data_IF_020174873224
#
_entry.id   IF_020174873224
#
_cell.length_a   1.000
_cell.length_b   1.000
_cell.length_c   1.000
_cell.angle_alpha   90.00
_cell.angle_beta   90.00
_cell.angle_gamma   90.00
#
_symmetry.space_group_name_H-M   'P 1'
#
loop_
_entity.id
_entity.type
_entity.pdbx_description
1 polymer ?
#
# COMPACT_ATOMS: atom_id res chain seq x y z
N UNK A 1 14.47 -1.99 20.58
CA UNK A 1 13.16 -1.47 21.01
C UNK A 1 12.38 -2.35 21.68
N UNK A 2 12.24 -3.42 20.83
CA UNK A 2 11.28 -4.67 21.42
C UNK A 2 11.09 -4.90 23.51
N UNK A 3 11.91 -4.43 24.16
CA UNK A 3 12.55 -4.69 25.14
C UNK A 3 11.98 -3.88 26.41
N UNK A 4 11.69 -2.58 26.12
CA UNK A 4 11.33 -1.27 26.81
C UNK A 4 9.79 -1.06 26.58
N UNK A 5 8.64 -1.95 25.69
CA UNK A 5 7.42 -1.53 26.23
C UNK A 5 6.41 -2.86 26.82
N UNK A 6 7.34 -4.15 27.22
CA UNK A 6 6.99 -5.16 27.46
C UNK A 6 7.21 -4.76 29.58
N UNK A 7 7.55 -3.99 29.69
CA UNK A 7 7.50 -3.76 31.47
C UNK A 7 6.82 -2.83 31.92
N UNK A 8 6.23 -1.63 31.19
CA UNK A 8 5.66 -0.59 31.50
C UNK A 8 4.06 -0.07 32.15
N UNK A 9 3.89 -0.82 30.69
CA UNK A 9 1.81 -1.08 30.38
C UNK A 9 1.32 -2.53 30.80
N UNK A 10 1.21 -2.80 31.69
CA UNK A 10 0.04 -3.83 31.49
C UNK A 10 -1.22 -3.40 30.45
N UNK A 11 -0.71 -4.47 29.28
CA UNK A 11 -1.93 -4.22 28.37
C UNK A 11 -2.99 -4.68 28.61
N UNK A 12 -4.02 -3.89 29.46
CA UNK A 12 -5.13 -4.05 29.62
C UNK A 12 -5.69 -4.42 28.27
N UNK A 13 -6.04 -6.11 28.32
CA UNK A 13 -6.65 -6.65 27.21
C UNK A 13 -8.35 -6.30 28.11
N UNK A 14 -8.68 -4.78 27.76
CA UNK A 14 -9.90 -4.42 28.01
C UNK A 14 -10.63 -4.67 26.83
N UNK A 15 -11.66 -6.12 26.41
CA UNK A 15 -12.07 -6.26 25.14
C UNK A 15 -13.64 -5.26 25.49
N UNK A 16 -13.45 -4.07 24.81
CA UNK A 16 -14.20 -3.30 24.79
C UNK A 16 -15.06 -3.33 23.47
N UNK A 17 -16.21 -3.10 23.39
CA UNK A 17 -16.94 -3.10 22.35
C UNK A 17 -18.22 -1.45 22.26
N UNK A 18 -17.90 -0.73 21.16
CA UNK A 18 -17.72 -1.40 19.71
C UNK A 18 -16.34 -1.16 19.24
N UNK A 19 -14.75 -0.62 19.84
CA UNK A 19 -13.85 -0.62 20.05
C UNK A 19 -12.80 -1.61 19.12
N UNK A 20 -13.20 -3.07 19.81
CA UNK A 20 -12.59 -4.15 19.16
C UNK A 20 -13.06 -5.15 17.96
N UNK A 21 -14.65 -4.08 17.71
CA UNK A 21 -15.01 -5.00 16.61
C UNK A 21 -14.53 -3.55 15.04
N UNK A 22 -14.07 -2.52 15.35
CA UNK A 22 -13.03 -1.71 14.43
C UNK A 22 -12.09 -2.48 14.33
N UNK A 23 -11.21 -2.96 15.04
CA UNK A 23 -10.27 -3.64 15.02
C UNK A 23 -9.76 -4.96 13.69
N UNK A 24 -11.11 -5.15 14.45
CA UNK A 24 -11.15 -6.92 13.63
C UNK A 24 -11.82 -6.58 12.10
N UNK A 25 -12.23 -5.72 11.78
CA UNK A 25 -12.97 -4.49 10.68
C UNK A 25 -11.52 -4.52 9.95
N UNK A 26 -10.76 -3.87 10.73
CA UNK A 26 -9.39 -3.24 9.63
C UNK A 26 -8.30 -4.67 9.68
N UNK A 27 -8.39 -5.70 10.93
CA UNK A 27 -7.22 -6.78 10.62
C UNK A 27 -7.96 -7.74 9.13
N UNK A 28 -9.64 -7.83 9.12
CA UNK A 28 -9.56 -8.73 8.24
C UNK A 28 -9.95 -8.00 6.88
N UNK A 29 -10.10 -6.67 6.66
CA UNK A 29 -10.65 -5.57 5.86
C UNK A 29 -9.40 -5.90 4.77
N UNK A 30 -8.71 -4.86 4.81
CA UNK A 30 -7.22 -4.54 4.21
C UNK A 30 -6.35 -5.03 4.45
N UNK A 31 -5.96 -5.20 5.77
CA UNK A 31 -4.92 -6.28 5.73
C UNK A 31 -5.15 -7.93 5.36
N UNK A 32 -6.18 -8.52 5.72
CA UNK A 32 -6.17 -9.84 5.19
C UNK A 32 -6.99 -10.21 3.63
N UNK A 33 -7.80 -9.34 3.44
CA UNK A 33 -8.75 -9.55 2.18
C UNK A 33 -7.48 -8.79 1.22
N UNK A 34 -7.14 -7.76 1.03
CA UNK A 34 -6.15 -7.03 0.69
C UNK A 34 -4.73 -7.60 0.15
N UNK A 35 -3.89 -8.12 1.50
CA UNK A 35 -3.04 -9.05 0.73
C UNK A 35 -3.33 -9.88 0.02
N UNK A 36 -4.42 -10.93 0.51
CA UNK A 36 -4.93 -12.14 -0.62
C UNK A 36 -5.04 -11.28 -2.07
N UNK A 37 -5.39 -10.69 -2.34
CA UNK A 37 -5.99 -9.70 -3.69
C UNK A 37 -4.56 -9.14 -3.94
N UNK A 38 -3.72 -8.61 -3.49
CA UNK A 38 -2.36 -8.31 -3.89
C UNK A 38 -1.35 -9.79 -4.43
N UNK A 39 -1.56 -11.15 -3.47
CA UNK A 39 -0.79 -11.76 -3.77
C UNK A 39 -1.49 -12.34 -5.07
N UNK A 40 -2.52 -12.82 -5.15
CA UNK A 40 -3.26 -13.11 -6.05
C UNK A 40 -3.17 -12.07 -7.87
N UNK A 41 -2.71 -10.96 -7.69
CA UNK A 41 -2.76 -10.25 -8.68
C UNK A 41 -1.10 -10.10 -8.91
N UNK A 42 -0.22 -10.43 -8.13
CA UNK A 42 1.45 -10.47 -8.72
C UNK A 42 1.83 -11.13 -9.76
N UNK A 43 1.49 -12.78 -9.60
CA UNK A 43 1.72 -13.52 -10.80
C UNK A 43 1.50 -13.23 -11.94
N UNK A 44 0.60 -12.19 -12.26
CA UNK A 44 -0.47 -11.85 -13.23
C UNK A 44 -0.31 -10.29 -14.03
N UNK A 45 0.28 -9.74 -13.29
CA UNK A 45 0.69 -8.51 -13.71
C UNK A 45 2.24 -8.18 -14.00
N UNK A 46 2.34 -6.98 -15.32
CA UNK A 46 3.71 -6.53 -15.27
C UNK A 46 4.04 -6.22 -14.22
N UNK A 47 5.50 -5.99 -13.35
CA UNK A 47 5.99 -5.82 -12.39
C UNK A 47 5.62 -4.29 -11.95
N UNK A 48 5.85 -3.76 -13.31
CA UNK A 48 5.15 -2.14 -13.19
C UNK A 48 3.99 -1.93 -12.53
N UNK A 49 2.73 -2.36 -13.22
CA UNK A 49 1.75 -2.17 -12.80
C UNK A 49 1.24 -2.71 -11.28
N UNK A 50 1.80 -3.77 -10.37
CA UNK A 50 2.02 -3.71 -9.12
C UNK A 50 2.83 -2.93 -8.11
N UNK A 51 3.71 -2.30 -8.64
CA UNK A 51 4.71 -1.25 -7.94
C UNK A 51 3.37 -0.06 -7.76
N UNK A 52 2.98 0.03 -9.01
CA UNK A 52 2.00 1.45 -9.09
C UNK A 52 1.47 1.28 -8.01
N UNK A 53 0.19 0.27 -7.88
CA UNK A 53 -0.74 -0.18 -7.15
C UNK A 53 0.14 0.01 -5.45
N UNK A 54 0.82 -0.83 -5.33
CA UNK A 54 1.11 -0.28 -3.95
C UNK A 54 1.97 0.89 -3.76
N UNK A 55 2.30 1.35 -4.71
CA UNK A 55 3.06 3.12 -4.32
C UNK A 55 1.22 4.37 -4.49
N UNK A 56 0.15 3.65 -4.71
CA UNK A 56 -0.85 4.46 -4.88
C UNK A 56 -1.71 4.40 -3.38
N UNK A 57 -0.92 2.87 -2.52
CA UNK A 57 -1.66 2.94 -1.31
C UNK A 57 -1.03 4.24 -0.22
N UNK A 58 -0.01 4.55 -0.05
CA UNK A 58 0.73 5.43 0.66
C UNK A 58 0.22 7.12 0.17
N UNK A 59 0.05 6.77 -1.21
CA UNK A 59 -0.40 7.99 -1.66
C UNK A 59 -2.14 8.64 -1.11
N UNK A 60 -2.94 7.28 -1.54
CA UNK A 60 -4.41 7.37 -0.89
C UNK A 60 -4.49 7.65 0.43
N UNK A 61 -3.88 7.02 1.46
CA UNK A 61 -3.63 6.95 2.83
C UNK A 61 -3.56 8.25 2.94
N UNK A 62 -2.51 9.38 2.71
CA UNK A 62 -2.14 10.93 2.64
C UNK A 62 -2.88 11.44 2.23
N UNK A 63 -3.96 11.37 1.02
CA UNK A 63 -4.92 11.95 0.16
C UNK A 63 -6.40 11.69 2.14
N UNK A 64 -6.42 10.09 2.09
CA UNK A 64 -7.55 10.03 3.14
C UNK A 64 -6.91 10.74 4.11
N UNK A 65 -6.27 10.63 4.51
CA UNK A 65 -5.46 10.97 6.08
C UNK A 65 -5.90 12.65 6.03
N UNK A 66 -5.50 13.48 5.22
CA UNK A 66 -6.11 15.15 5.07
C UNK A 66 -7.72 15.14 4.95
N UNK A 67 -8.25 14.25 4.47
CA UNK A 67 -9.60 14.18 4.17
C UNK A 67 -10.78 14.20 5.21
N UNK A 68 -10.17 12.89 5.69
CA UNK A 68 -10.84 12.51 6.58
C UNK A 68 -10.86 12.45 8.45
N UNK A 69 -9.56 13.34 8.22
CA UNK A 69 -8.81 13.24 9.96
C UNK A 69 -8.24 15.21 9.71
N UNK A 70 -8.42 15.46 8.86
CA UNK A 70 -7.97 16.59 8.82
C UNK A 70 -6.13 17.37 9.14
N UNK A 71 -5.14 16.08 8.70
CA UNK A 71 -3.83 15.94 8.86
C UNK A 71 -3.47 17.06 7.86
N UNK A 72 -2.67 17.59 8.47
CA UNK A 72 -1.90 18.39 7.60
C UNK A 72 -0.39 18.28 6.90
N UNK A 73 -0.12 17.51 6.30
CA UNK A 73 0.90 17.43 5.84
C UNK A 73 1.98 17.97 5.45
N UNK A 74 3.13 17.81 6.41
CA UNK A 74 4.10 18.54 6.00
C UNK A 74 4.80 19.12 4.45
N UNK A 75 5.23 20.05 4.09
CA UNK A 75 5.60 20.44 2.55
C UNK A 75 6.75 19.01 2.90
N UNK A 76 7.96 18.40 3.30
CA UNK A 76 8.58 17.54 3.46
C UNK A 76 7.79 16.05 2.87
N UNK A 77 6.63 15.92 3.66
CA UNK A 77 6.28 14.78 3.35
C UNK A 77 5.19 14.78 1.51
N UNK A 78 5.33 16.02 1.47
CA UNK A 78 4.05 16.10 -0.13
C UNK A 78 5.18 15.80 -0.95
N UNK A 79 6.77 16.71 -0.87
CA UNK A 79 7.72 16.38 -1.99
C UNK A 79 8.24 15.08 -2.02
N UNK A 80 8.18 14.31 -1.01
CA UNK A 80 8.48 12.38 -0.72
C UNK A 80 7.55 11.62 -1.45
N UNK A 81 5.96 12.05 -1.22
CA UNK A 81 4.98 11.75 -2.02
C UNK A 81 5.21 11.68 -3.33
N UNK A 82 5.33 12.95 -3.79
CA UNK A 82 5.31 13.17 -5.22
C UNK A 82 7.25 12.64 -5.77
N UNK A 83 8.02 12.63 -5.28
CA UNK A 83 9.26 12.35 -5.76
C UNK A 83 8.63 10.49 -6.40
N UNK A 84 8.08 10.30 -4.75
CA UNK A 84 7.86 8.41 -5.31
C UNK A 84 6.78 8.48 -6.41
N UNK A 85 5.72 8.79 -6.22
CA UNK A 85 4.54 8.77 -7.50
C UNK A 85 5.47 9.00 -8.78
N UNK A 86 6.36 9.77 -8.50
CA UNK A 86 6.78 10.43 -10.55
C UNK A 86 7.78 9.06 -10.91
N UNK A 87 8.49 8.02 -9.81
CA UNK A 87 9.57 7.43 -9.89
C UNK A 87 8.55 6.25 -10.84
N UNK A 88 7.68 5.82 -9.81
CA UNK A 88 6.88 4.72 -10.27
C UNK A 88 5.99 5.20 -11.53
N UNK A 89 5.84 6.22 -11.98
CA UNK A 89 4.65 7.10 -13.34
C UNK A 89 6.22 6.51 -14.78
N UNK A 90 7.37 7.10 -14.42
CA UNK A 90 8.23 6.51 -15.11
C UNK A 90 8.60 5.11 -15.31
N UNK A 91 8.68 4.28 -14.31
CA UNK A 91 9.07 2.80 -14.70
C UNK A 91 7.67 2.14 -15.13
N UNK A 92 6.22 2.43 -14.92
CA UNK A 92 4.92 2.30 -15.19
C UNK A 92 4.94 2.51 -16.98
N UNK A 93 5.76 3.83 -17.43
CA UNK A 93 5.64 4.21 -18.81
C UNK A 93 6.90 3.34 -19.34
N UNK A 94 7.71 2.83 -18.98
CA UNK A 94 8.82 2.16 -19.75
C UNK A 94 8.61 1.08 -19.51
N UNK A 95 7.57 0.37 -18.80
CA UNK A 95 7.01 -1.24 -18.90
C UNK A 95 6.31 -1.64 -20.44
N UNK A 96 5.78 -0.37 -21.08
CA UNK A 96 4.19 -0.87 -22.11
C UNK A 96 5.12 -0.52 -23.39
N UNK A 97 6.29 -1.03 -23.71
CA UNK A 97 7.00 -0.83 -24.46
C UNK A 97 7.66 -1.89 -25.12
N UNK A 98 7.67 -2.86 -24.16
CA UNK A 98 8.49 -3.61 -24.60
C UNK A 98 7.72 -5.39 -24.74
N UNK A 99 6.71 -5.22 -26.00
CA UNK A 99 5.73 -6.43 -26.46
C UNK A 99 5.92 -7.01 -27.68
N UNK A 100 6.82 -6.16 -28.64
CA UNK A 100 6.71 -6.52 -29.63
C UNK A 100 8.20 -7.78 -29.71
N UNK A 101 7.59 -9.10 -29.52
CA UNK A 101 8.77 -10.16 -29.76
C UNK A 101 7.79 -11.04 -31.27
N UNK A 102 8.25 -10.52 -32.09
CA UNK A 102 8.10 -11.32 -33.40
C UNK A 102 8.96 -13.20 -32.85
N UNK A 103 7.64 -13.98 -32.91
CA UNK A 103 8.26 -15.34 -32.60
C UNK A 103 7.45 -15.74 -33.66
N UNK A 104 8.08 -15.89 -34.81
CA UNK A 104 8.26 -16.56 -35.64
C UNK A 104 6.67 -17.48 -36.64
N UNK A 105 6.61 -16.60 -37.56
CA UNK A 105 5.46 -17.80 -38.70
C UNK A 105 6.75 -18.74 -38.97
N UNK A 106 6.27 -19.97 -39.27
CA UNK A 106 6.88 -20.53 -39.98
C UNK A 106 7.78 -21.85 -39.59
N UNK A 107 7.47 -23.13 -38.94
CA UNK A 107 7.71 -24.13 -39.88
C UNK A 107 7.16 -25.24 -38.79
#
# INVERSE_FOLDING_TARGET
>A
MLVIGALGERIDFTWDWPASGWLLALALGPQVIGWMMIGYALPRLPAAETATIVLLQPALTMVWGSIIFDERPSALQIAGAVIVLAGVAMVAASGGGSGDRPAVEGT
#
